data_IF_607975026088
#
_entry.id   IF_607975026088
#
_cell.length_a   1.000
_cell.length_b   1.000
_cell.length_c   1.000
_cell.angle_alpha   90.00
_cell.angle_beta   90.00
_cell.angle_gamma   90.00
#
_symmetry.space_group_name_H-M   'P 1'
#
loop_
_entity.id
_entity.type
_entity.pdbx_description
1 polymer ?
#
# COMPACT_ATOMS: atom_id res chain seq x y z
N UNK A 1 -8.00 0.89 -16.05
CA UNK A 1 -5.87 0.65 -15.26
C UNK A 1 -5.94 0.40 -14.48
N UNK A 2 -4.72 0.03 -13.44
CA UNK A 2 -5.20 -1.00 -12.35
C UNK A 2 -5.61 -0.72 -11.51
N UNK A 3 -5.39 0.86 -11.44
CA UNK A 3 -5.74 2.03 -10.57
C UNK A 3 -7.07 2.33 -10.22
N UNK A 4 -8.00 2.30 -12.06
CA UNK A 4 -9.31 2.58 -11.65
C UNK A 4 -10.31 1.57 -11.64
N UNK A 5 -9.40 0.26 -11.24
CA UNK A 5 -10.40 -1.09 -10.45
C UNK A 5 -10.32 -1.83 -9.15
N UNK A 6 -9.16 -0.95 -8.71
CA UNK A 6 -9.01 -0.74 -7.03
C UNK A 6 -8.82 -0.34 -6.12
N UNK A 7 -8.13 1.37 -6.92
CA UNK A 7 -8.21 2.56 -5.78
C UNK A 7 -9.69 3.16 -6.00
N UNK A 8 -10.01 3.41 -4.54
CA UNK A 8 -10.96 4.32 -4.10
C UNK A 8 -12.28 3.80 -3.12
N UNK A 9 -12.14 2.43 -2.60
CA UNK A 9 -12.94 1.69 -1.71
C UNK A 9 -12.57 0.92 -0.80
N UNK A 10 -11.68 0.18 -0.75
CA UNK A 10 -11.15 -0.33 0.74
C UNK A 10 -9.32 0.07 0.29
N UNK A 11 -8.42 0.03 -0.98
CA UNK A 11 -7.29 0.31 -1.26
C UNK A 11 -7.69 1.95 -1.60
N UNK A 12 -6.70 2.57 -1.06
CA UNK A 12 -6.79 4.28 -1.78
C UNK A 12 -8.00 5.24 -0.99
N UNK A 13 -8.93 4.52 -0.40
CA UNK A 13 -9.58 5.40 0.43
C UNK A 13 -9.79 5.29 1.86
N UNK A 14 -8.81 4.89 3.15
CA UNK A 14 -8.65 5.16 3.76
C UNK A 14 -7.93 6.34 4.81
N UNK A 15 -7.39 7.31 5.37
CA UNK A 15 -6.92 8.57 5.92
C UNK A 15 -5.11 7.78 5.78
N UNK A 16 -4.99 6.65 6.02
CA UNK A 16 -3.50 5.84 5.42
C UNK A 16 -2.78 6.63 3.70
N UNK A 17 -4.34 6.21 3.49
CA UNK A 17 -4.08 6.71 1.80
C UNK A 17 -3.29 7.54 1.24
N UNK A 18 -4.48 8.57 1.78
CA UNK A 18 -4.00 10.10 1.59
C UNK A 18 -3.13 10.24 2.58
N UNK A 19 -2.64 9.81 3.11
CA UNK A 19 -1.11 10.35 3.63
C UNK A 19 -0.12 9.38 3.21
N UNK A 20 -0.39 8.61 2.59
CA UNK A 20 0.53 7.74 1.37
C UNK A 20 0.59 8.72 0.26
N UNK A 21 -0.32 9.15 -0.31
CA UNK A 21 -0.42 9.84 -1.12
C UNK A 21 1.10 11.06 -1.18
N UNK A 22 0.57 11.92 -0.42
CA UNK A 22 1.54 13.06 0.28
C UNK A 22 2.63 12.56 0.50
N UNK A 23 3.11 11.62 1.21
CA UNK A 23 4.60 11.28 1.04
C UNK A 23 4.81 10.91 -0.11
N UNK A 24 4.19 10.01 -0.66
CA UNK A 24 4.66 10.38 -2.47
C UNK A 24 5.12 11.58 -3.36
N UNK A 25 4.04 12.09 -2.88
CA UNK A 25 4.19 13.60 -3.07
C UNK A 25 5.51 14.33 -3.00
N UNK A 26 5.51 14.12 -1.33
CA UNK A 26 7.00 14.60 -0.90
C UNK A 26 8.30 13.79 -1.42
N UNK A 27 8.21 13.17 -1.64
CA UNK A 27 9.66 12.73 -2.30
C UNK A 27 10.16 13.20 -3.38
N UNK A 28 9.38 13.71 -4.33
CA UNK A 28 9.95 14.80 -5.58
C UNK A 28 10.30 13.88 -6.71
N UNK A 29 9.82 12.69 -6.79
CA UNK A 29 10.54 11.52 -7.63
C UNK A 29 9.56 11.32 -8.64
N UNK A 30 10.01 11.01 -9.82
CA UNK A 30 8.91 9.59 -10.63
C UNK A 30 8.74 8.06 -10.48
N UNK A 31 10.65 7.92 -10.58
CA UNK A 31 10.30 6.42 -9.96
C UNK A 31 11.39 6.04 -8.70
N UNK A 32 10.25 5.54 -7.30
CA UNK A 32 10.68 5.24 -6.29
C UNK A 32 11.40 3.55 -6.27
N UNK A 33 12.26 3.42 -5.72
CA UNK A 33 12.26 2.11 -4.85
C UNK A 33 11.45 1.41 -3.72
N UNK A 34 10.40 0.46 -4.12
CA UNK A 34 9.90 0.21 -2.49
C UNK A 34 10.82 -0.61 -1.66
N UNK A 35 11.73 -0.63 -1.79
CA UNK A 35 12.63 -0.58 -0.21
C UNK A 35 12.67 0.51 0.00
N UNK A 36 12.83 1.84 -0.60
CA UNK A 36 13.07 3.23 -0.02
C UNK A 36 12.20 3.21 0.87
N UNK A 37 10.98 3.14 0.38
CA UNK A 37 9.37 2.98 1.11
C UNK A 37 9.45 2.21 2.29
N UNK A 38 9.80 1.50 2.50
CA UNK A 38 10.01 0.42 3.35
C UNK A 38 10.95 0.56 4.61
N UNK A 39 11.95 1.32 4.11
CA UNK A 39 12.99 2.16 4.89
C UNK A 39 12.57 3.51 5.56
N UNK A 40 11.90 4.03 5.01
CA UNK A 40 11.35 5.50 5.40
C UNK A 40 10.24 5.08 6.16
N UNK A 41 9.67 4.28 6.09
CA UNK A 41 8.75 3.83 6.80
C UNK A 41 8.33 2.74 8.04
N UNK A 42 10.06 2.19 8.13
CA UNK A 42 10.19 1.38 9.42
C UNK A 42 9.73 0.06 8.59
N UNK A 43 8.85 -0.31 7.68
CA UNK A 43 8.05 -1.38 7.72
C UNK A 43 8.94 -2.30 6.59
N UNK A 44 10.90 -2.30 7.06
CA UNK A 44 11.76 -3.01 6.81
C UNK A 44 11.87 -3.81 8.36
N UNK A 45 11.57 -3.68 9.29
CA UNK A 45 11.73 -3.97 10.79
C UNK A 45 10.53 -4.93 10.95
N UNK A 46 9.72 -4.71 10.51
CA UNK A 46 8.30 -5.51 10.67
C UNK A 46 8.71 -7.23 9.98
N UNK A 47 9.60 -7.15 9.42
CA UNK A 47 9.81 -8.45 8.51
C UNK A 47 8.52 -9.24 7.82
N UNK A 48 7.67 -8.57 7.49
CA UNK A 48 6.52 -9.18 6.90
C UNK A 48 5.02 -9.17 8.24
N UNK A 49 5.15 -8.87 9.18
CA UNK A 49 3.83 -8.87 9.84
C UNK A 49 3.77 -7.58 10.15
N UNK A 50 2.77 -7.40 9.42
CA UNK A 50 1.61 -6.02 9.59
C UNK A 50 0.42 -5.75 9.91
N UNK A 51 -0.01 -7.05 10.70
CA UNK A 51 -1.55 -7.21 11.19
C UNK A 51 -1.55 -6.18 12.12
N UNK A 52 -0.57 -5.46 12.85
CA UNK A 52 -1.14 -4.42 13.82
C UNK A 52 -0.09 -2.82 14.06
N UNK A 53 -0.59 -2.02 14.47
CA UNK A 53 0.11 -0.88 14.65
C UNK A 53 0.41 0.05 13.45
N UNK A 54 0.25 1.35 13.79
CA UNK A 54 1.14 2.33 12.78
C UNK A 54 2.67 2.13 12.37
N UNK A 55 2.72 3.35 11.46
CA UNK A 55 3.85 3.96 10.82
C UNK A 55 4.20 5.52 11.07
N UNK A 56 5.32 5.58 11.75
CA UNK A 56 6.18 7.15 11.59
C UNK A 56 6.84 7.21 10.62
N UNK A 57 6.94 8.16 9.96
CA UNK A 57 8.44 8.49 8.77
C UNK A 57 8.22 10.18 9.24
N UNK A 58 9.70 10.68 9.06
CA UNK A 58 10.33 11.69 9.06
C UNK A 58 11.57 11.92 7.07
N UNK A 59 10.25 12.48 6.24
CA UNK A 59 11.27 13.04 5.18
C UNK A 59 11.04 14.07 4.83
N UNK A 60 12.60 14.58 5.04
CA UNK A 60 12.99 16.48 4.18
C UNK A 60 12.20 17.38 5.06
N UNK A 61 11.62 16.73 6.75
CA UNK A 61 11.12 18.27 7.62
C UNK A 61 9.33 18.11 7.09
N UNK A 62 9.44 17.11 6.85
CA UNK A 62 8.00 16.76 6.99
C UNK A 62 7.52 15.29 7.58
N UNK A 63 6.37 15.30 8.79
CA UNK A 63 6.27 14.23 9.57
C UNK A 63 5.20 13.36 9.15
N UNK A 64 5.01 12.14 8.60
CA UNK A 64 3.64 11.39 8.10
C UNK A 64 3.81 10.08 9.20
N UNK A 65 2.12 10.08 9.64
CA UNK A 65 1.34 9.63 10.31
C UNK A 65 0.36 8.30 9.67
N UNK A 66 0.75 6.85 10.08
CA UNK A 66 -0.54 6.23 9.53
C UNK A 66 -0.74 5.45 10.60
N UNK A 67 -2.32 5.06 11.10
CA UNK A 67 -2.82 4.21 12.02
C UNK A 67 -2.47 3.01 11.75
N UNK A 68 -2.50 2.59 10.53
CA UNK A 68 -2.13 1.23 9.99
C UNK A 68 -1.28 0.81 9.05
N UNK A 69 -0.25 -0.01 9.58
CA UNK A 69 0.83 -0.75 8.66
C UNK A 69 0.03 -1.31 7.40
N UNK A 70 -1.04 -2.50 7.66
CA UNK A 70 -1.29 -3.37 6.64
C UNK A 70 -2.17 -2.30 5.63
N UNK A 71 -2.90 -1.16 6.03
CA UNK A 71 -3.97 -0.67 5.33
C UNK A 71 -2.37 0.20 4.27
N UNK A 72 -1.29 0.24 4.58
CA UNK A 72 -0.35 1.44 3.59
C UNK A 72 0.29 -0.31 2.90
N UNK A 73 0.39 -1.63 3.45
CA UNK A 73 0.93 -2.73 2.69
C UNK A 73 -0.43 -2.71 1.58
N UNK A 74 -1.33 -2.67 1.83
CA UNK A 74 -2.52 -2.92 0.87
C UNK A 74 -2.34 -1.69 -0.04
N UNK A 75 -2.29 -0.51 -0.27
CA UNK A 75 -2.43 0.43 -0.87
C UNK A 75 -1.16 0.29 -1.87
N UNK A 76 0.26 -0.01 -1.28
CA UNK A 76 1.76 0.29 -1.99
C UNK A 76 1.34 -1.18 -2.84
N UNK A 77 1.00 -2.46 -2.49
CA UNK A 77 0.28 -3.54 -3.53
C UNK A 77 -0.58 -3.41 -4.91
N UNK A 78 -0.94 -1.95 -4.95
CA UNK A 78 -2.15 -1.72 -5.45
C UNK A 78 -1.11 -0.53 -6.67
N UNK A 79 -0.39 0.24 -5.97
CA UNK A 79 0.69 1.14 -6.85
C UNK A 79 1.73 0.23 -7.50
N UNK A 80 2.14 -1.04 -7.01
CA UNK A 80 3.09 -1.66 -6.80
C UNK A 80 2.91 -2.16 -9.34
N UNK A 81 1.38 -3.11 -8.54
CA UNK A 81 1.04 -3.55 -9.52
C UNK A 81 0.33 -2.64 -10.43
N UNK A 82 -0.04 -1.31 -10.69
CA UNK A 82 -0.34 -0.20 -11.98
C UNK A 82 1.00 -0.17 -12.23
N UNK A 83 2.38 -0.20 -11.44
CA UNK A 83 3.70 0.25 -12.07
C UNK A 83 4.02 -0.59 -12.92
N UNK A 84 3.81 -1.97 -12.60
CA UNK A 84 4.10 -3.36 -13.40
C UNK A 84 2.96 -3.67 -14.97
N UNK A 85 2.17 -3.89 -14.49
CA UNK A 85 1.04 -4.02 -15.59
C UNK A 85 0.77 -2.12 -16.35
N UNK A 86 0.76 -1.81 -15.61
CA UNK A 86 0.72 -0.22 -16.51
C UNK A 86 1.93 0.44 -16.71
N UNK A 87 2.34 1.72 -17.33
CA UNK A 87 3.46 2.77 -17.19
C UNK A 87 3.52 3.14 -15.87
N UNK A 88 2.52 3.20 -14.85
CA UNK A 88 2.75 3.71 -13.54
C UNK A 88 1.56 4.43 -13.49
N UNK A 89 1.44 5.50 -11.94
CA UNK A 89 -0.21 5.82 -12.01
C UNK A 89 0.42 7.25 -11.80
N UNK A 90 -0.90 8.34 -12.37
CA UNK A 90 -0.66 9.43 -12.09
C UNK A 90 -1.27 9.91 -10.59
N UNK A 91 -0.58 10.72 -9.87
CA UNK A 91 -0.60 11.27 -8.44
C UNK A 91 -2.13 12.08 -8.18
N UNK A 92 -2.68 12.15 -9.40
CA UNK A 92 -3.92 13.69 -9.25
C UNK A 92 -5.02 12.32 -9.51
N UNK A 93 -5.08 11.10 -10.13
CA UNK A 93 -5.89 9.98 -9.58
C UNK A 93 -5.85 9.06 -8.43
N UNK A 94 -5.33 9.65 -7.41
CA UNK A 94 -5.01 9.00 -6.08
C UNK A 94 -5.43 10.12 -5.12
N UNK A 95 -5.84 11.17 -5.86
CA UNK A 95 -6.00 12.30 -4.68
C UNK A 95 -5.20 13.28 -4.73
N UNK A 96 -3.83 13.28 -5.33
CA UNK A 96 -2.68 13.94 -5.08
C UNK A 96 -2.74 15.62 -5.93
N UNK A 97 -1.98 16.28 -5.81
CA UNK A 97 -2.30 18.07 -6.10
C UNK A 97 -1.08 18.07 -7.13
N UNK A 98 -0.48 17.24 -7.99
CA UNK A 98 0.29 16.75 -9.27
C UNK A 98 -0.29 15.76 -10.23
N UNK A 99 -0.06 16.67 -11.27
CA UNK A 99 0.06 15.59 -12.44
C UNK A 99 1.09 14.85 -13.02
N UNK A 100 1.69 14.10 -12.30
CA UNK A 100 2.64 13.79 -12.08
C UNK A 100 2.78 12.14 -12.06
N UNK A 101 3.05 11.19 -13.12
CA UNK A 101 3.36 9.89 -13.13
C UNK A 101 4.35 9.40 -12.47
N UNK A 102 4.09 8.49 -11.58
CA UNK A 102 5.31 7.67 -10.80
C UNK A 102 5.00 6.47 -11.15
N UNK A 103 6.52 6.12 -10.59
CA UNK A 103 6.44 4.05 -10.88
C UNK A 103 7.06 3.67 -9.23
N UNK A 104 6.61 2.41 -8.57
CA UNK A 104 7.13 2.00 -8.00
C UNK A 104 7.99 0.43 -8.00
N UNK A 105 8.99 0.69 -7.76
CA UNK A 105 9.92 -0.72 -8.59
C UNK A 105 10.18 -1.39 -7.22
N UNK A 106 9.35 -2.68 -7.17
CA UNK A 106 9.20 -3.59 -6.39
C UNK A 106 10.25 -4.40 -6.53
N UNK A 107 11.12 -4.62 -5.27
CA UNK A 107 11.97 -5.46 -4.72
C UNK A 107 11.63 -7.05 -4.76
N UNK A 108 12.46 -8.28 -5.17
CA UNK A 108 12.31 -9.58 -4.79
C UNK A 108 11.84 -9.59 -3.31
N UNK A 109 12.57 -9.13 -2.54
CA UNK A 109 12.54 -9.12 -0.76
C UNK A 109 11.13 -8.41 -0.57
N UNK A 110 10.91 -7.14 -0.99
CA UNK A 110 9.19 -6.17 -0.75
C UNK A 110 8.44 -7.07 -1.50
N UNK A 111 8.72 -7.84 -2.43
CA UNK A 111 7.43 -8.15 -3.40
C UNK A 111 6.92 -9.70 -2.14
N UNK A 112 7.69 -10.46 -1.95
CA UNK A 112 7.68 -11.69 -1.06
C UNK A 112 6.90 -11.00 0.31
N UNK A 113 7.28 -10.05 1.12
CA UNK A 113 6.54 -9.30 2.22
C UNK A 113 5.32 -8.97 1.51
N UNK A 114 4.78 -8.03 0.66
CA UNK A 114 3.74 -7.39 0.38
C UNK A 114 2.76 -9.09 -0.18
N UNK A 115 3.44 -9.70 -0.72
CA UNK A 115 2.97 -11.05 -0.98
C UNK A 115 1.83 -12.17 -0.15
N UNK A 116 2.85 -12.21 1.23
CA UNK A 116 2.78 -12.48 2.23
C UNK A 116 1.50 -11.89 3.39
N UNK A 117 1.98 -10.50 2.98
CA UNK A 117 0.40 -9.94 3.85
C UNK A 117 -0.62 -10.05 3.41
N UNK A 118 -0.30 -10.51 2.44
CA UNK A 118 -1.94 -9.82 1.36
C UNK A 118 -2.52 -11.31 1.51
N UNK A 119 -1.62 -12.63 1.59
CA UNK A 119 -2.32 -13.35 2.20
C UNK A 119 -3.12 -14.19 3.12
N UNK A 120 -2.10 -13.51 4.00
CA UNK A 120 -2.06 -13.94 5.57
C UNK A 120 -3.53 -13.29 5.91
N UNK A 121 -3.37 -11.75 5.34
CA UNK A 121 -5.04 -11.41 5.62
C UNK A 121 -5.87 -12.32 4.71
N UNK A 122 -6.06 -12.60 3.78
CA UNK A 122 -7.14 -13.41 3.06
C UNK A 122 -7.53 -14.95 3.50
N UNK A 123 -6.63 -15.25 4.23
CA UNK A 123 -6.63 -16.53 5.36
C UNK A 123 -7.28 -16.43 6.85
N UNK A 124 -6.91 -15.33 7.37
CA UNK A 124 -7.53 -14.75 8.30
C UNK A 124 -7.40 -13.05 8.70
N UNK A 125 -8.60 -13.02 8.29
CA UNK A 125 -8.48 -10.91 8.10
C UNK A 125 -8.99 -10.75 9.65
N UNK A 126 -9.75 -11.64 10.56
CA UNK A 126 -9.92 -11.66 11.95
C UNK A 126 -8.81 -11.01 12.82
N UNK A 127 -7.26 -11.81 12.48
CA UNK A 127 -6.10 -11.42 13.20
C UNK A 127 -6.11 -10.14 12.72
N UNK A 128 -6.49 -9.66 11.97
CA UNK A 128 -5.72 -8.07 11.71
C UNK A 128 -6.60 -6.65 12.52
N UNK A 129 -5.59 -6.06 12.88
CA UNK A 129 -5.93 -4.96 13.99
C UNK A 129 -7.19 -4.34 13.08
N UNK A 130 -6.76 -3.73 11.67
CA UNK A 130 -7.96 -2.99 10.66
C UNK A 130 -9.33 -3.68 10.83
N UNK A 131 -9.14 -4.96 10.77
CA UNK A 131 -10.76 -6.02 10.69
C UNK A 131 -12.14 -4.86 11.98
N UNK A 132 -11.32 -4.47 12.70
CA UNK A 132 -11.87 -3.89 13.47
C UNK A 132 -12.86 -2.68 12.83
N UNK A 133 -12.75 -2.74 11.64
CA UNK A 133 -13.03 -1.17 11.04
C UNK A 133 -14.27 -1.60 10.00
N UNK A 134 -14.14 -2.77 10.10
CA UNK A 134 -15.21 -3.62 9.00
C UNK A 134 -16.40 -4.89 9.50
N UNK A 135 -17.10 -4.75 9.04
CA UNK A 135 -17.98 -6.16 8.78
C UNK A 135 -17.46 -7.38 8.56
N UNK A 136 -17.64 -8.42 9.06
CA UNK A 136 -17.31 -9.94 9.03
C UNK A 136 -17.19 -10.31 7.07
N UNK A 137 -18.30 -9.71 6.47
CA UNK A 137 -18.83 -9.95 4.98
C UNK A 137 -17.57 -8.90 4.43
N UNK A 138 -17.74 -7.71 4.95
CA UNK A 138 -16.02 -6.86 4.09
C UNK A 138 -14.97 -7.59 4.44
N UNK A 139 -14.68 -8.11 5.23
CA UNK A 139 -13.37 -8.72 5.31
C UNK A 139 -13.03 -9.84 4.36
N UNK A 140 -14.30 -10.48 3.94
CA UNK A 140 -13.88 -11.47 3.41
C UNK A 140 -13.91 -10.82 1.49
N UNK A 141 -14.47 -9.93 1.29
CA UNK A 141 -14.47 -8.96 0.12
C UNK A 141 -12.91 -8.50 0.02
N UNK A 142 -12.53 -7.57 1.27
CA UNK A 142 -10.70 -7.45 0.89
C UNK A 142 -10.37 -8.34 0.93
N UNK A 143 -10.33 -9.70 1.49
CA UNK A 143 -9.51 -10.63 1.73
C UNK A 143 -9.72 -11.32 -0.11
N UNK A 144 -10.55 -11.71 -0.87
CA UNK A 144 -10.46 -11.85 -2.11
C UNK A 144 -9.96 -11.04 -2.87
N UNK A 145 -9.95 -9.79 -2.41
CA UNK A 145 -8.97 -8.69 -3.52
C UNK A 145 -7.48 -8.72 -3.67
N UNK A 146 -7.13 -8.94 -2.22
CA UNK A 146 -6.08 -9.40 -1.30
C UNK A 146 -5.61 -10.81 -2.30
N UNK A 147 -6.18 -11.95 -2.42
CA UNK A 147 -5.45 -12.95 -3.32
C UNK A 147 -5.75 -12.81 -4.51
N UNK A 148 -6.52 -11.41 -5.28
CA UNK A 148 -6.74 -11.41 -6.61
C UNK A 148 -5.18 -10.47 -7.00
N UNK A 149 -4.78 -9.32 -6.21
CA UNK A 149 -3.61 -8.76 -6.50
C UNK A 149 -2.32 -9.61 -6.46
N UNK A 150 -2.28 -10.20 -5.05
CA UNK A 150 -1.04 -11.52 -4.62
C UNK A 150 -0.57 -11.99 -6.28
N UNK A 151 -2.00 -12.52 -6.72
CA UNK A 151 -1.64 -13.66 -8.23
C UNK A 151 -0.90 -12.67 -9.17
N UNK A 152 -1.23 -11.60 -9.34
CA UNK A 152 -0.78 -10.90 -10.64
C UNK A 152 0.47 -10.47 -9.82
N UNK A 153 1.02 -10.12 -8.67
CA UNK A 153 2.37 -9.46 -8.26
C UNK A 153 3.54 -10.63 -8.45
N UNK A 154 2.96 -11.92 -8.75
CA UNK A 154 4.05 -13.34 -9.14
C UNK A 154 4.21 -13.19 -10.97
#
# INVERSE_FOLDING_TARGET
MIIDRYWGTYFGAADESTELVRYLEHTGVEVLAMEKIFVDLGLDQRAGNYIAGGLDAHLAGADFHFDSAFQVIMDLSVLALASKKDTGFELSRLGGSHQRVMRIDMGVKENTQVATALKYFALSPEEHEIAERFDADVWYDIGDLCEEIRAQLD
#
